data_IF_701111278842
#
_entry.id   IF_701111278842
#
_cell.length_a   1.000
_cell.length_b   1.000
_cell.length_c   1.000
_cell.angle_alpha   90.00
_cell.angle_beta   90.00
_cell.angle_gamma   90.00
#
_symmetry.space_group_name_H-M   'P 1'
#
loop_
_entity.id
_entity.type
_entity.pdbx_description
1 polymer ?
#
# COMPACT_ATOMS: atom_id res chain seq x y z
N UNK A 1 26.17 0.85 38.97
CA UNK A 1 26.01 1.64 38.74
C UNK A 1 26.56 1.53 36.91
N UNK A 2 24.96 2.16 35.62
CA UNK A 2 26.13 1.27 34.47
C UNK A 2 26.62 2.13 33.58
N UNK A 3 27.90 1.82 33.41
CA UNK A 3 28.68 2.47 32.41
C UNK A 3 28.78 2.07 31.31
N UNK A 4 27.55 2.69 30.70
CA UNK A 4 27.15 2.01 29.13
C UNK A 4 28.03 3.23 28.90
N UNK A 5 29.29 2.82 27.99
CA UNK A 5 30.27 3.00 27.07
C UNK A 5 29.55 4.29 25.46
N UNK A 6 29.65 4.85 25.36
CA UNK A 6 29.07 5.70 23.60
C UNK A 6 29.04 4.76 22.87
N UNK A 7 30.24 3.44 23.07
CA UNK A 7 30.25 2.92 21.81
C UNK A 7 28.46 1.97 21.87
N UNK A 8 28.75 1.34 22.84
CA UNK A 8 27.32 0.40 23.31
C UNK A 8 26.03 1.18 22.95
N UNK A 9 26.08 1.94 23.46
CA UNK A 9 24.60 3.34 22.67
C UNK A 9 24.69 3.36 21.05
N UNK A 10 25.73 3.41 20.36
CA UNK A 10 25.91 2.99 19.01
C UNK A 10 25.36 1.56 18.87
N UNK A 11 25.53 1.06 19.28
CA UNK A 11 25.17 -0.66 19.04
C UNK A 11 23.89 -0.67 19.31
N UNK A 12 23.31 -0.10 20.31
CA UNK A 12 22.47 -0.08 20.76
C UNK A 12 20.90 0.18 19.89
N UNK A 13 21.66 1.82 19.31
CA UNK A 13 20.69 2.56 18.34
C UNK A 13 20.95 1.77 16.92
N UNK A 14 22.34 1.35 16.68
CA UNK A 14 22.22 0.92 15.33
C UNK A 14 20.90 -0.15 15.07
N UNK A 15 21.52 -1.40 15.95
CA UNK A 15 20.52 -2.76 16.05
C UNK A 15 19.03 -2.29 16.18
N UNK A 16 18.77 -1.41 16.97
CA UNK A 16 16.88 -0.86 17.26
C UNK A 16 16.69 -0.52 16.01
N UNK A 17 17.65 0.65 14.73
CA UNK A 17 17.40 1.01 13.28
C UNK A 17 17.56 -0.27 12.14
N UNK A 18 17.65 -1.21 12.74
CA UNK A 18 18.38 -1.96 11.18
C UNK A 18 16.81 -2.95 11.80
N UNK A 19 16.66 -3.16 13.07
CA UNK A 19 15.27 -3.62 13.48
C UNK A 19 13.97 -3.48 13.14
N UNK A 20 13.57 -1.92 13.37
CA UNK A 20 12.63 -0.93 12.89
C UNK A 20 12.67 -1.09 11.25
N UNK A 21 13.63 -1.16 10.91
CA UNK A 21 13.77 -0.95 9.26
C UNK A 21 13.41 -2.71 8.13
N UNK A 22 14.02 -3.29 9.37
CA UNK A 22 13.67 -4.59 9.01
C UNK A 22 12.58 -5.56 8.93
N UNK A 23 11.37 -4.85 10.27
CA UNK A 23 10.27 -4.86 10.57
C UNK A 23 9.28 -3.95 9.51
N UNK A 24 9.88 -2.62 9.03
CA UNK A 24 9.23 -1.90 8.29
C UNK A 24 9.40 -2.21 6.47
N UNK A 25 10.49 -3.30 6.36
CA UNK A 25 10.62 -3.52 4.92
C UNK A 25 9.58 -4.75 5.07
N UNK A 26 9.88 -5.88 6.45
CA UNK A 26 8.63 -6.76 5.92
C UNK A 26 6.57 -6.69 5.99
N UNK A 27 6.60 -5.48 6.43
CA UNK A 27 5.27 -4.91 6.28
C UNK A 27 5.15 -4.33 5.23
N UNK A 28 6.10 -4.20 4.28
CA UNK A 28 6.32 -3.75 2.98
C UNK A 28 6.00 -4.40 1.80
N UNK A 29 5.28 -6.05 1.97
CA UNK A 29 5.38 -6.86 1.16
C UNK A 29 4.46 -6.65 -0.27
N UNK A 30 4.65 -6.34 -1.57
CA UNK A 30 3.46 -5.96 -2.49
C UNK A 30 3.40 -7.50 -2.88
N UNK A 31 2.13 -7.59 -2.90
CA UNK A 31 1.45 -8.63 -2.91
C UNK A 31 0.06 -8.44 -4.22
N UNK A 32 0.16 -9.22 -5.32
CA UNK A 32 -0.80 -9.52 -6.22
C UNK A 32 -2.12 -9.79 -6.31
N UNK A 33 -2.78 -8.68 -6.53
CA UNK A 33 -4.40 -8.78 -6.51
C UNK A 33 -5.01 -9.41 -7.68
N UNK A 34 -6.03 -9.96 -7.47
CA UNK A 34 -6.45 -10.04 -9.19
C UNK A 34 -7.96 -11.12 -8.53
N UNK A 35 -8.99 -9.94 -7.60
CA UNK A 35 -10.31 -10.55 -7.45
C UNK A 35 -11.27 -9.86 -8.23
N UNK A 36 -12.24 -9.91 -7.57
CA UNK A 36 -13.86 -9.51 -8.27
C UNK A 36 -14.63 -9.16 -7.16
N UNK A 37 -15.27 -7.98 -6.60
CA UNK A 37 -16.10 -8.20 -5.47
C UNK A 37 -17.52 -7.61 -6.06
N UNK A 38 -18.50 -8.03 -5.35
CA UNK A 38 -19.77 -7.90 -5.96
C UNK A 38 -20.88 -6.55 -4.92
N UNK A 39 -19.82 -5.65 -4.20
CA UNK A 39 -20.71 -4.93 -3.34
C UNK A 39 -22.27 -4.43 -3.94
N UNK A 40 -23.45 -4.95 -2.63
CA UNK A 40 -24.48 -4.30 -3.11
C UNK A 40 -24.71 -2.56 -2.64
N UNK A 41 -23.50 -1.87 -3.54
CA UNK A 41 -23.83 -0.46 -3.51
C UNK A 41 -24.04 0.37 -4.95
N UNK A 42 -24.21 1.22 -5.17
CA UNK A 42 -24.33 1.85 -6.58
C UNK A 42 -22.57 2.33 -6.58
N UNK A 43 -22.24 2.47 -8.35
CA UNK A 43 -21.54 2.56 -8.50
C UNK A 43 -20.50 4.38 -7.95
N UNK A 44 -21.72 4.87 -7.97
CA UNK A 44 -21.02 6.38 -6.88
C UNK A 44 -20.70 6.20 -5.72
N UNK A 45 -21.17 5.59 -4.60
CA UNK A 45 -20.74 4.94 -3.43
C UNK A 45 -19.44 4.43 -3.44
N UNK A 46 -19.47 3.45 -4.03
CA UNK A 46 -18.09 2.91 -4.04
C UNK A 46 -16.92 3.63 -4.73
N UNK A 47 -17.19 4.26 -5.85
CA UNK A 47 -16.20 5.21 -6.61
C UNK A 47 -15.84 6.35 -5.39
N UNK A 48 -16.61 6.73 -4.64
CA UNK A 48 -16.11 7.78 -3.38
C UNK A 48 -15.57 7.11 -2.41
N UNK A 49 -15.83 5.86 -1.88
CA UNK A 49 -14.84 5.28 -0.70
C UNK A 49 -13.68 4.63 -0.99
N UNK A 50 -13.39 4.30 -2.49
CA UNK A 50 -12.32 3.60 -2.89
C UNK A 50 -11.38 5.19 -3.31
N UNK A 51 -12.20 6.18 -3.55
CA UNK A 51 -11.43 7.53 -3.77
C UNK A 51 -10.85 8.23 -2.54
N UNK A 52 -11.60 7.78 -0.98
CA UNK A 52 -11.27 8.27 0.34
C UNK A 52 -10.20 7.33 0.63
N UNK A 53 -10.46 6.16 0.84
CA UNK A 53 -9.38 4.52 1.17
C UNK A 53 -7.87 4.77 0.43
N UNK A 54 -8.08 4.89 -1.34
CA UNK A 54 -6.82 5.14 -1.56
C UNK A 54 -5.79 6.69 -1.41
N UNK A 55 -6.42 7.94 -1.38
CA UNK A 55 -5.80 9.25 -1.62
C UNK A 55 -5.39 9.17 0.12
N UNK A 56 -5.85 8.38 1.03
CA UNK A 56 -5.52 8.31 2.50
C UNK A 56 -3.76 7.64 2.36
N UNK A 57 -3.17 6.96 0.99
CA UNK A 57 -1.86 6.08 1.20
C UNK A 57 -0.75 7.06 0.69
N UNK A 58 0.34 7.34 1.45
CA UNK A 58 1.39 7.99 1.20
C UNK A 58 2.22 7.92 -0.36
N UNK A 59 2.49 8.76 -0.97
CA UNK A 59 3.39 8.48 -2.32
C UNK A 59 2.24 7.55 -3.62
N UNK A 60 0.55 7.31 -2.90
CA UNK A 60 -0.11 6.95 -3.91
C UNK A 60 -0.59 8.24 -5.14
N UNK A 61 -1.02 7.78 -6.15
CA UNK A 61 -1.68 8.27 -7.07
C UNK A 61 -3.14 7.66 -7.70
N UNK A 62 -4.10 8.14 -7.60
CA UNK A 62 -5.51 7.87 -7.92
C UNK A 62 -5.72 8.46 -9.54
N UNK A 63 -5.98 7.43 -10.93
CA UNK A 63 -5.94 8.19 -12.05
C UNK A 63 -7.10 7.87 -12.67
N UNK A 64 -8.29 8.63 -13.26
CA UNK A 64 -8.70 7.98 -14.21
C UNK A 64 -8.15 7.31 -15.43
N UNK A 65 -9.07 6.60 -15.96
CA UNK A 65 -8.46 5.90 -17.30
C UNK A 65 -9.54 6.18 -17.96
N UNK A 66 -9.37 5.37 -19.29
CA UNK A 66 -10.55 5.08 -20.22
C UNK A 66 -11.07 4.41 -20.01
N UNK A 67 -12.60 4.02 -20.27
CA UNK A 67 -14.03 2.66 -19.92
C UNK A 67 -14.05 2.89 -18.77
N UNK A 68 -14.34 3.65 -17.71
CA UNK A 68 -14.76 3.66 -16.74
C UNK A 68 -13.56 3.08 -15.57
N UNK A 69 -12.57 3.24 -15.70
CA UNK A 69 -11.35 2.26 -15.09
C UNK A 69 -10.79 3.18 -14.53
N UNK A 70 -10.24 2.68 -13.36
CA UNK A 70 -8.92 3.92 -12.32
C UNK A 70 -8.01 2.98 -12.50
N UNK A 71 -6.98 3.53 -12.19
CA UNK A 71 -5.46 3.26 -12.12
C UNK A 71 -4.78 3.76 -10.60
N UNK A 72 -4.61 3.10 -9.74
CA UNK A 72 -3.94 3.34 -8.26
C UNK A 72 -2.45 3.12 -8.30
N UNK A 73 -1.51 3.83 -8.69
CA UNK A 73 0.21 3.59 -8.81
C UNK A 73 0.00 4.33 -7.74
N UNK A 74 1.24 3.28 -6.89
CA UNK A 74 2.29 3.76 -5.41
C UNK A 74 3.79 3.68 -6.05
N UNK A 75 4.07 4.69 -5.68
CA UNK A 75 5.56 4.65 -5.34
C UNK A 75 6.56 5.14 -3.88
N UNK A 76 7.24 4.34 -4.00
CA UNK A 76 7.79 4.26 -2.84
C UNK A 76 9.65 4.22 -2.68
N UNK A 77 10.49 4.68 -1.98
CA UNK A 77 11.98 4.56 -1.52
C UNK A 77 11.77 3.51 -1.17
N UNK A 78 12.58 2.27 -1.11
CA UNK A 78 12.25 0.49 -0.22
C UNK A 78 13.21 1.15 0.17
N UNK A 79 12.99 0.79 2.11
CA UNK A 79 13.60 1.24 3.15
C UNK A 79 15.63 0.54 3.20
N UNK A 80 15.58 -0.77 2.62
CA UNK A 80 17.03 -1.08 2.20
C UNK A 80 17.40 0.19 1.72
N UNK A 81 17.34 0.87 0.49
CA UNK A 81 17.93 1.84 -0.34
C UNK A 81 18.43 2.74 0.80
N UNK A 82 17.20 3.36 1.26
CA UNK A 82 17.45 4.58 2.52
C UNK A 82 18.42 3.93 3.67
N UNK A 83 18.27 2.68 4.43
CA UNK A 83 19.36 2.40 5.00
C UNK A 83 21.38 2.38 4.18
N UNK A 84 21.04 1.27 3.56
CA UNK A 84 22.40 1.42 2.48
C UNK A 84 22.63 2.96 1.90
N UNK A 85 22.03 4.13 1.56
CA UNK A 85 22.19 5.47 1.49
C UNK A 85 23.03 6.27 2.60
N UNK A 86 22.25 5.82 3.75
CA UNK A 86 23.22 6.25 4.94
C UNK A 86 24.37 5.85 5.53
N UNK A 87 24.36 4.63 4.92
CA UNK A 87 25.67 3.69 5.55
C UNK A 87 26.79 4.08 4.65
N UNK A 88 26.75 4.35 3.40
CA UNK A 88 27.49 4.72 2.38
C UNK A 88 27.37 6.14 1.48
N UNK A 89 27.46 6.77 2.79
CA UNK A 89 27.53 8.51 2.81
C UNK A 89 29.17 8.54 2.36
N UNK A 90 29.13 9.85 0.93
CA UNK A 90 28.15 10.54 0.58
C UNK A 90 27.80 9.38 -0.45
N UNK A 91 28.35 8.43 -1.17
CA UNK A 91 28.06 7.34 -3.01
C UNK A 91 26.79 6.62 -2.33
N UNK A 92 26.53 6.66 -1.22
CA UNK A 92 24.86 6.08 -1.07
C UNK A 92 23.55 7.00 -1.07
N UNK A 93 23.88 8.55 -1.16
CA UNK A 93 22.72 9.13 -1.97
C UNK A 93 22.06 8.90 -2.91
N UNK A 94 22.92 8.25 -4.22
CA UNK A 94 22.18 7.50 -5.52
C UNK A 94 21.63 6.38 -5.44
N UNK A 95 21.14 5.77 -3.92
CA UNK A 95 20.76 4.19 -3.71
C UNK A 95 19.41 5.27 -3.60
N UNK A 96 19.06 6.22 -2.91
CA UNK A 96 18.02 7.04 -2.84
C UNK A 96 17.14 7.53 -3.73
N UNK A 97 17.86 7.25 -5.59
CA UNK A 97 17.03 7.39 -6.69
C UNK A 97 16.40 6.16 -6.71
N UNK A 98 16.57 4.98 -6.53
CA UNK A 98 15.97 3.57 -6.80
C UNK A 98 14.22 3.82 -5.80
N UNK A 99 13.38 3.67 -6.74
CA UNK A 99 12.14 3.56 -6.61
C UNK A 99 11.57 2.38 -7.35
N UNK A 100 10.57 2.12 -6.27
CA UNK A 100 9.50 0.95 -6.47
C UNK A 100 8.25 1.37 -7.10
N UNK A 101 7.50 1.16 -7.96
CA UNK A 101 6.59 1.45 -8.62
C UNK A 101 5.73 0.12 -9.11
N UNK A 102 4.32 0.45 -8.07
CA UNK A 102 3.07 -0.49 -8.73
C UNK A 102 1.96 -0.26 -8.69
N UNK A 103 1.09 -0.70 -9.88
CA UNK A 103 -0.11 -0.25 -10.32
C UNK A 103 -0.66 -1.33 -10.09
N UNK A 104 -2.10 -0.85 -9.29
CA UNK A 104 -3.12 -1.54 -9.29
C UNK A 104 -4.08 -1.16 -10.61
N UNK A 105 -5.04 -1.89 -11.29
CA UNK A 105 -5.68 -1.41 -12.13
C UNK A 105 -7.15 -1.56 -11.50
N UNK A 106 -7.94 -0.94 -11.05
CA UNK A 106 -9.72 -1.38 -10.27
C UNK A 106 -10.72 -0.41 -11.54
N UNK A 107 -11.50 -1.56 -11.88
CA UNK A 107 -12.09 -1.35 -12.96
C UNK A 107 -13.78 -1.39 -12.33
N UNK A 108 -14.69 -0.78 -12.41
CA UNK A 108 -16.04 -0.33 -11.63
C UNK A 108 -16.99 -0.71 -12.75
N UNK A 109 -17.71 -2.15 -12.82
CA UNK A 109 -18.97 -2.25 -13.50
C UNK A 109 -20.31 -1.57 -13.07
N UNK A 110 -21.19 -1.56 -13.61
CA UNK A 110 -22.35 -1.94 -13.33
C UNK A 110 -23.37 -2.96 -14.00
N UNK A 111 -23.69 -3.83 -12.22
CA UNK A 111 -24.13 -5.10 -12.80
C UNK A 111 -25.22 -4.93 -12.31
N UNK A 112 -26.76 -4.43 -12.88
CA UNK A 112 -28.24 -4.54 -12.64
C UNK A 112 -28.62 -4.03 -11.50
N UNK A 113 -28.12 -2.93 -11.30
CA UNK A 113 -28.09 -2.18 -9.35
C UNK A 113 -27.46 -2.78 -8.59
N UNK A 114 -25.78 -3.24 -8.68
CA UNK A 114 -25.19 -3.64 -7.69
C UNK A 114 -23.81 -3.06 -8.66
N UNK A 115 -22.79 -2.84 -8.02
CA UNK A 115 -21.70 -2.25 -8.49
C UNK A 115 -20.41 -3.40 -8.64
N UNK A 116 -19.85 -4.22 -9.81
CA UNK A 116 -18.87 -5.07 -9.99
C UNK A 116 -17.35 -4.22 -9.83
N UNK A 117 -16.74 -5.09 -8.70
CA UNK A 117 -15.59 -4.31 -8.83
C UNK A 117 -14.44 -5.27 -9.22
N UNK A 118 -13.32 -4.67 -10.12
CA UNK A 118 -12.16 -6.31 -10.55
C UNK A 118 -11.16 -4.95 -10.24
N UNK A 119 -10.59 -5.93 -9.29
CA UNK A 119 -8.57 -5.22 -8.95
C UNK A 119 -7.92 -6.18 -9.59
N UNK A 120 -7.07 -5.34 -10.49
CA UNK A 120 -6.35 -6.41 -10.96
C UNK A 120 -4.69 -5.33 -10.56
N UNK A 121 -3.62 -6.38 -10.48
CA UNK A 121 -2.34 -5.53 -10.00
C UNK A 121 -1.43 -5.97 -8.95
N UNK A 122 -0.31 -5.21 -8.80
CA UNK A 122 0.39 -5.24 -7.62
C UNK A 122 -0.15 -4.24 -6.51
N UNK A 123 -0.36 -4.06 -5.31
CA UNK A 123 -0.47 -3.29 -4.18
C UNK A 123 0.15 -3.78 -2.97
N UNK A 124 0.40 -2.95 -2.20
CA UNK A 124 1.24 -2.92 -0.92
C UNK A 124 0.01 -3.83 0.08
N UNK A 125 0.58 -5.29 0.90
CA UNK A 125 -0.51 -6.28 1.48
C UNK A 125 -1.65 -5.63 2.37
N UNK A 126 -0.74 -4.30 3.21
CA UNK A 126 -1.77 -3.34 4.16
C UNK A 126 -3.01 -2.84 2.85
N UNK A 127 -2.60 -2.11 1.37
CA UNK A 127 -4.08 -1.63 1.06
C UNK A 127 -4.82 -2.99 0.30
N UNK A 128 -4.18 -4.06 0.30
CA UNK A 128 -4.74 -5.22 -0.04
C UNK A 128 -5.87 -5.88 0.61
N UNK A 129 -4.95 -6.21 1.56
CA UNK A 129 -5.83 -6.57 3.07
C UNK A 129 -7.50 -5.16 3.82
N UNK A 130 -6.68 -4.51 3.33
CA UNK A 130 -7.94 -3.26 3.47
C UNK A 130 -8.86 -3.08 2.48
N UNK A 131 -8.90 -3.16 1.56
CA UNK A 131 -9.70 -3.22 0.70
C UNK A 131 -10.35 -4.63 0.22
N UNK A 132 -10.03 -5.65 1.17
CA UNK A 132 -10.73 -6.58 0.87
C UNK A 132 -11.39 -7.25 2.11
N UNK A 133 -11.44 -6.35 3.38
CA UNK A 133 -11.87 -6.58 4.40
C UNK A 133 -13.09 -5.38 4.19
N UNK A 134 -13.31 -4.05 3.59
CA UNK A 134 -14.03 -3.25 3.20
C UNK A 134 -15.09 -3.69 1.86
N UNK A 135 -14.69 -4.69 0.72
CA UNK A 135 -15.32 -4.79 0.34
C UNK A 135 -16.25 -5.83 0.54
N UNK A 136 -15.69 -7.25 1.58
CA UNK A 136 -16.61 -8.04 1.94
C UNK A 136 -17.30 -7.72 3.17
N UNK A 137 -16.86 -6.86 3.63
CA UNK A 137 -17.81 -6.26 5.16
C UNK A 137 -19.09 -5.36 4.33
N UNK A 138 -18.92 -4.97 2.88
CA UNK A 138 -20.41 -4.35 2.56
C UNK A 138 -21.17 -5.79 1.22
N UNK A 139 -20.24 -6.54 1.39
CA UNK A 139 -20.86 -7.97 1.12
C UNK A 139 -22.30 -8.48 1.79
N UNK A 140 -21.36 -8.62 3.04
CA UNK A 140 -22.17 -8.88 4.01
C UNK A 140 -23.48 -8.99 4.69
N UNK A 141 -23.26 -7.63 4.63
CA UNK A 141 -24.18 -6.17 5.57
C UNK A 141 -26.05 -6.63 4.56
N UNK A 142 -25.90 -6.88 3.03
CA UNK A 142 -27.37 -6.34 2.54
C UNK A 142 -27.90 -8.06 2.62
N UNK A 143 -27.39 -9.60 3.30
CA UNK A 143 -27.92 -10.43 3.88
C UNK A 143 -28.68 -10.64 4.91
N UNK A 144 -28.58 -9.43 5.90
CA UNK A 144 -29.31 -9.45 7.09
C UNK A 144 -30.02 -8.73 7.03
N UNK A 145 -30.87 -7.79 5.81
CA UNK A 145 -31.56 -6.37 6.21
C UNK A 145 -32.88 -6.91 5.67
#
# INVERSE_FOLDING_TARGET
MFDIGVAELFVFGGTMLVLTLVWRAWRARWVRVSQEWRPALTREAVEQVLFMSFAAAPGAQWRPQADGSWIYTVRRVPSWAILLGLLTLPFGLLLLLVKETADLHVRLLDDGGACLVRAVGRTPDATAQALDTWLTRMETRTLSG
#
